data_IF_016275160204
#
_entry.id   IF_016275160204
#
_cell.length_a   1.000
_cell.length_b   1.000
_cell.length_c   1.000
_cell.angle_alpha   90.00
_cell.angle_beta   90.00
_cell.angle_gamma   90.00
#
_symmetry.space_group_name_H-M   'P 1'
#
loop_
_entity.id
_entity.type
_entity.pdbx_description
1 polymer ?
#
# COMPACT_ATOMS: atom_id res chain seq x y z
N UNK A 1 -34.63 -46.70 28.77
CA UNK A 1 -33.95 -45.69 28.28
C UNK A 1 -32.50 -46.48 27.31
N UNK A 2 -32.51 -46.47 26.62
CA UNK A 2 -31.30 -46.60 25.74
C UNK A 2 -30.36 -45.06 25.63
N UNK A 3 -29.36 -44.68 25.66
CA UNK A 3 -28.38 -43.60 25.79
C UNK A 3 -27.99 -43.92 24.63
N UNK A 4 -28.21 -43.31 23.19
CA UNK A 4 -27.17 -43.58 22.38
C UNK A 4 -25.76 -42.02 22.26
N UNK A 5 -24.98 -42.41 22.42
CA UNK A 5 -23.45 -42.10 22.84
C UNK A 5 -23.57 -41.06 21.21
N UNK A 6 -23.77 -39.73 20.79
CA UNK A 6 -23.25 -39.11 19.84
C UNK A 6 -21.40 -39.13 19.72
N UNK A 7 -20.92 -39.89 19.08
CA UNK A 7 -19.73 -39.60 18.46
C UNK A 7 -19.45 -38.17 17.59
N UNK A 8 -18.77 -37.28 18.54
CA UNK A 8 -18.72 -35.81 17.90
C UNK A 8 -17.34 -36.43 16.75
N UNK A 9 -17.71 -35.84 16.23
CA UNK A 9 -16.68 -36.45 14.82
C UNK A 9 -15.71 -34.85 14.81
N UNK A 10 -14.66 -34.67 15.30
CA UNK A 10 -13.89 -33.44 14.96
C UNK A 10 -12.96 -33.71 13.99
N UNK A 11 -13.70 -33.15 12.65
CA UNK A 11 -12.38 -33.28 11.46
C UNK A 11 -11.37 -32.05 11.64
N UNK A 12 -10.40 -32.33 11.82
CA UNK A 12 -9.34 -31.46 12.07
C UNK A 12 -8.89 -30.93 10.68
N UNK A 13 -9.31 -29.66 10.35
CA UNK A 13 -8.94 -29.29 9.03
C UNK A 13 -7.44 -29.17 8.69
N UNK A 14 -6.86 -29.95 7.52
CA UNK A 14 -5.90 -30.43 7.40
C UNK A 14 -5.52 -28.69 6.97
N UNK A 15 -4.15 -27.25 7.42
CA UNK A 15 -3.96 -25.92 7.26
C UNK A 15 -4.02 -26.57 5.01
N UNK A 16 -4.33 -25.59 4.93
CA UNK A 16 -4.47 -24.99 3.54
C UNK A 16 -2.71 -25.30 2.68
N UNK A 17 -2.19 -25.86 1.74
CA UNK A 17 -0.65 -25.67 1.58
C UNK A 17 -0.57 -24.45 0.84
N UNK A 18 0.94 -24.46 1.13
CA UNK A 18 1.25 -22.98 1.16
C UNK A 18 1.14 -22.85 -0.34
N UNK A 19 0.13 -21.71 -1.45
CA UNK A 19 0.39 -21.39 -2.58
C UNK A 19 1.31 -20.59 -2.99
N UNK A 20 2.26 -21.28 -4.45
CA UNK A 20 3.52 -20.11 -4.68
C UNK A 20 3.06 -19.13 -5.42
N UNK A 21 1.84 -18.96 -5.94
CA UNK A 21 1.18 -17.50 -6.76
C UNK A 21 0.84 -16.72 -5.86
N UNK A 22 0.39 -17.16 -5.10
CA UNK A 22 -0.60 -16.03 -3.71
C UNK A 22 0.27 -15.35 -2.49
N UNK A 23 1.35 -16.66 -2.46
CA UNK A 23 1.89 -16.69 -1.35
C UNK A 23 3.48 -16.11 -1.38
N UNK A 24 3.96 -17.43 -2.09
CA UNK A 24 5.43 -16.91 -2.66
C UNK A 24 5.99 -15.82 -3.54
N UNK A 25 5.26 -15.98 -4.43
CA UNK A 25 5.00 -14.70 -5.39
C UNK A 25 5.27 -13.05 -4.88
N UNK A 26 4.12 -12.92 -3.89
CA UNK A 26 4.31 -11.52 -2.80
C UNK A 26 5.69 -11.19 -2.08
N UNK A 27 5.68 -12.45 -1.31
CA UNK A 27 6.63 -12.36 -0.21
C UNK A 27 8.47 -12.02 -1.08
N UNK A 28 8.20 -12.72 -2.53
CA UNK A 28 9.71 -12.64 -3.27
C UNK A 28 9.71 -11.25 -3.79
N UNK A 29 8.30 -10.32 -3.83
CA UNK A 29 8.37 -9.15 -4.60
C UNK A 29 8.64 -8.40 -3.29
N UNK A 30 7.62 -8.30 -1.74
CA UNK A 30 8.51 -7.99 -0.62
C UNK A 30 9.59 -7.77 -0.56
N UNK A 31 10.08 -8.74 -0.82
CA UNK A 31 11.68 -9.28 -0.67
C UNK A 31 12.33 -8.29 -1.52
N UNK A 32 11.97 -7.45 -2.83
CA UNK A 32 13.03 -7.01 -3.98
C UNK A 32 13.12 -7.87 -4.37
N UNK A 33 13.15 -8.81 -4.38
CA UNK A 33 14.24 -10.52 -5.38
C UNK A 33 13.86 -10.08 -6.96
N UNK A 34 12.83 -10.10 -7.39
CA UNK A 34 11.97 -9.55 -8.21
C UNK A 34 11.95 -8.42 -8.88
N UNK A 35 12.55 -7.63 -8.01
CA UNK A 35 12.41 -6.02 -8.78
C UNK A 35 13.54 -5.86 -9.74
N UNK A 36 13.07 -5.07 -10.59
CA UNK A 36 13.95 -4.34 -11.64
C UNK A 36 15.58 -4.10 -11.68
N UNK A 37 16.17 -3.54 -9.74
CA UNK A 37 17.13 -3.77 -9.91
C UNK A 37 18.24 -5.15 -9.37
N UNK A 38 17.23 -6.21 -9.50
CA UNK A 38 18.07 -7.38 -9.06
C UNK A 38 17.74 -8.54 -10.09
N UNK A 39 16.95 -9.72 -9.48
CA UNK A 39 16.62 -10.65 -10.50
C UNK A 39 15.14 -9.84 -11.81
N UNK A 40 14.61 -9.22 -11.41
CA UNK A 40 13.39 -8.79 -11.76
C UNK A 40 14.22 -7.97 -13.16
N UNK A 41 15.38 -7.33 -13.26
CA UNK A 41 15.92 -7.19 -14.41
C UNK A 41 15.38 -7.65 -15.72
N UNK A 42 15.82 -7.29 -17.04
CA UNK A 42 15.54 -7.90 -18.31
C UNK A 42 16.39 -8.96 -18.65
N UNK A 43 17.63 -8.96 -17.66
CA UNK A 43 18.54 -9.37 -18.15
C UNK A 43 18.92 -11.06 -16.37
N UNK A 44 18.10 -10.28 -15.64
CA UNK A 44 18.06 -11.06 -14.36
C UNK A 44 19.48 -11.26 -13.78
N UNK A 45 19.81 -11.47 -12.65
CA UNK A 45 21.33 -11.35 -12.12
C UNK A 45 21.76 -12.80 -11.96
N UNK A 46 23.27 -13.00 -12.02
CA UNK A 46 23.87 -14.64 -11.92
C UNK A 46 23.13 -15.84 -12.22
N UNK A 47 22.78 -15.38 -13.63
CA UNK A 47 22.07 -16.55 -14.18
C UNK A 47 20.55 -16.95 -13.51
N UNK A 48 20.23 -15.81 -13.19
CA UNK A 48 18.93 -16.08 -12.46
C UNK A 48 17.81 -15.36 -12.93
N UNK A 49 16.64 -15.09 -13.36
CA UNK A 49 15.71 -14.30 -13.85
C UNK A 49 14.19 -14.66 -13.65
N UNK A 50 13.38 -13.45 -12.95
CA UNK A 50 12.42 -13.80 -12.95
C UNK A 50 12.02 -12.37 -13.53
N UNK A 51 10.24 -12.42 -13.40
CA UNK A 51 9.35 -11.62 -14.01
C UNK A 51 9.42 -10.92 -13.54
N UNK A 52 9.10 -9.09 -13.68
CA UNK A 52 9.70 -7.99 -12.78
C UNK A 52 8.26 -7.52 -12.11
N UNK A 53 8.52 -7.89 -10.92
CA UNK A 53 7.09 -7.73 -9.63
C UNK A 53 6.18 -9.32 -9.88
N UNK A 54 6.73 -10.25 -10.35
CA UNK A 54 5.92 -11.63 -10.72
C UNK A 54 4.86 -11.76 -11.59
N UNK A 55 4.70 -10.79 -12.61
CA UNK A 55 4.38 -11.06 -13.76
C UNK A 55 3.78 -11.85 -14.46
N UNK A 56 4.80 -12.80 -14.37
CA UNK A 56 4.77 -14.33 -14.70
C UNK A 56 4.89 -15.22 -13.81
N UNK A 57 4.46 -16.00 -12.70
CA UNK A 57 4.45 -16.74 -11.76
C UNK A 57 4.81 -18.18 -12.01
N UNK A 58 4.37 -18.69 -13.28
CA UNK A 58 4.70 -20.06 -13.84
C UNK A 58 5.83 -19.81 -14.73
N UNK A 59 6.62 -18.96 -15.38
CA UNK A 59 7.75 -18.99 -15.73
C UNK A 59 8.74 -18.87 -14.32
N UNK A 60 8.61 -17.65 -13.35
CA UNK A 60 9.08 -18.00 -12.42
C UNK A 60 9.04 -18.75 -11.68
N UNK A 61 8.00 -19.52 -11.06
CA UNK A 61 8.43 -21.18 -10.62
C UNK A 61 9.22 -21.92 -11.72
N UNK A 62 9.23 -22.03 -12.74
CA UNK A 62 10.34 -22.93 -13.42
C UNK A 62 11.64 -22.17 -13.45
N UNK A 63 11.85 -21.29 -13.32
CA UNK A 63 13.08 -20.44 -12.73
C UNK A 63 13.80 -20.79 -12.19
N UNK A 64 12.99 -21.31 -10.35
CA UNK A 64 12.76 -21.42 -9.18
C UNK A 64 13.22 -22.74 -8.95
N UNK A 65 12.37 -23.72 -9.25
CA UNK A 65 12.20 -24.89 -9.27
C UNK A 65 12.79 -25.90 -9.80
N UNK A 66 12.79 -25.52 -11.11
CA UNK A 66 13.26 -26.51 -11.85
C UNK A 66 14.36 -26.06 -12.77
N UNK A 67 14.94 -25.08 -13.17
CA UNK A 67 15.88 -24.16 -13.79
C UNK A 67 17.38 -24.97 -13.00
N UNK A 68 18.59 -24.83 -14.26
CA UNK A 68 19.78 -25.61 -13.51
C UNK A 68 19.95 -26.63 -12.39
N UNK A 69 18.96 -27.97 -13.21
CA UNK A 69 18.37 -29.10 -12.57
C UNK A 69 17.80 -29.09 -10.88
N UNK A 70 17.08 -27.84 -10.67
CA UNK A 70 17.03 -27.55 -9.59
C UNK A 70 17.58 -26.79 -8.09
N UNK A 71 18.55 -26.45 -9.00
CA UNK A 71 20.06 -26.15 -7.37
C UNK A 71 19.23 -25.36 -6.64
N UNK A 72 18.37 -24.17 -7.01
CA UNK A 72 18.12 -23.50 -5.79
C UNK A 72 17.10 -24.26 -4.97
N UNK A 73 16.40 -25.02 -4.77
CA UNK A 73 15.23 -25.94 -4.68
C UNK A 73 15.67 -27.25 -3.75
N UNK A 74 15.65 -27.31 -2.81
CA UNK A 74 16.06 -28.73 -1.80
C UNK A 74 15.17 -29.40 -1.32
N UNK A 75 14.27 -29.74 -1.80
CA UNK A 75 13.43 -29.90 -1.15
C UNK A 75 13.46 -31.58 0.22
N UNK A 76 14.84 -31.97 -0.07
CA UNK A 76 15.04 -32.82 0.71
C UNK A 76 15.71 -32.20 2.20
N UNK A 77 16.39 -31.16 2.16
CA UNK A 77 16.86 -30.25 3.13
C UNK A 77 16.41 -28.54 2.67
N UNK A 78 15.10 -28.39 2.79
CA UNK A 78 14.79 -27.46 2.82
C UNK A 78 15.41 -26.21 3.42
N UNK A 79 15.80 -25.95 4.37
CA UNK A 79 17.14 -24.95 5.41
C UNK A 79 17.94 -24.79 4.20
N UNK A 80 18.79 -26.03 3.52
CA UNK A 80 19.36 -25.63 2.76
C UNK A 80 19.63 -25.16 1.29
N UNK A 81 18.00 -24.79 0.77
CA UNK A 81 17.83 -24.07 -0.51
C UNK A 81 18.50 -22.92 -0.73
N UNK A 82 18.70 -22.72 -1.98
CA UNK A 82 19.38 -21.17 -1.80
C UNK A 82 18.60 -20.49 -2.08
N UNK A 83 16.99 -20.81 -2.07
CA UNK A 83 15.80 -19.89 -2.19
C UNK A 83 15.73 -19.28 -0.71
N UNK A 84 16.39 -19.78 0.19
CA UNK A 84 16.29 -19.51 1.69
C UNK A 84 17.47 -18.79 2.43
N UNK A 85 18.52 -19.72 2.03
CA UNK A 85 19.99 -18.96 2.60
C UNK A 85 20.57 -17.95 1.96
N UNK A 86 20.14 -17.85 0.65
CA UNK A 86 20.90 -16.13 -0.34
C UNK A 86 20.21 -15.26 0.44
N UNK A 87 18.85 -15.21 0.53
CA UNK A 87 17.71 -13.71 0.91
C UNK A 87 18.05 -13.24 2.43
N UNK A 88 18.47 -14.53 3.41
CA UNK A 88 18.90 -14.78 4.94
C UNK A 88 20.16 -14.25 5.32
N UNK A 89 21.16 -14.53 4.17
CA UNK A 89 22.82 -14.11 4.46
C UNK A 89 23.55 -15.22 5.02
N UNK A 90 22.84 -16.12 5.13
CA UNK A 90 23.11 -17.92 5.04
C UNK A 90 24.44 -18.10 4.49
N UNK A 91 24.60 -17.59 3.29
CA UNK A 91 25.23 -17.58 2.31
C UNK A 91 25.22 -16.07 1.71
N UNK A 92 26.42 -15.81 1.00
CA UNK A 92 27.07 -14.91 0.73
C UNK A 92 26.14 -14.35 -0.56
N UNK A 93 25.39 -12.87 -0.08
CA UNK A 93 24.02 -13.08 -1.09
C UNK A 93 24.71 -11.44 -1.44
N UNK A 94 25.25 -11.30 -3.08
CA UNK A 94 25.44 -9.63 -3.38
C UNK A 94 24.61 -8.61 -3.10
N UNK A 95 22.91 -9.06 -3.31
CA UNK A 95 21.35 -8.63 -2.55
C UNK A 95 21.63 -8.15 -1.46
N UNK A 96 22.37 -8.65 -0.34
CA UNK A 96 22.61 -8.47 1.14
C UNK A 96 21.03 -9.07 1.67
N UNK A 97 21.01 -8.73 3.00
CA UNK A 97 20.15 -9.27 4.01
C UNK A 97 18.56 -8.69 3.10
N UNK A 98 17.65 -9.87 2.57
CA UNK A 98 16.08 -9.23 2.54
C UNK A 98 15.29 -9.72 3.87
N UNK A 99 15.56 -10.81 4.43
CA UNK A 99 14.70 -10.82 5.69
C UNK A 99 15.28 -11.73 6.70
N UNK A 100 14.79 -11.80 7.89
CA UNK A 100 15.90 -12.46 8.64
C UNK A 100 15.34 -13.59 8.78
N UNK A 101 16.19 -14.73 9.44
CA UNK A 101 15.96 -16.40 8.98
C UNK A 101 15.01 -16.93 10.09
N UNK A 102 14.25 -16.32 10.91
CA UNK A 102 13.61 -16.09 12.21
C UNK A 102 12.02 -15.42 11.84
N UNK A 103 12.21 -15.01 11.08
CA UNK A 103 11.44 -13.95 10.11
C UNK A 103 10.02 -14.87 9.35
N UNK A 104 8.73 -14.20 9.68
CA UNK A 104 7.61 -14.74 9.12
C UNK A 104 7.82 -15.43 7.36
N UNK A 105 8.84 -14.45 6.58
CA UNK A 105 8.46 -14.68 5.41
C UNK A 105 9.76 -16.00 5.14
N UNK A 106 10.76 -15.64 6.13
CA UNK A 106 11.48 -17.05 6.36
C UNK A 106 10.93 -18.87 6.69
N UNK A 107 9.80 -18.58 7.23
CA UNK A 107 9.16 -19.40 7.48
C UNK A 107 8.16 -20.15 6.34
N UNK A 108 7.58 -18.93 5.97
CA UNK A 108 6.59 -19.19 4.82
C UNK A 108 7.48 -19.71 3.95
N UNK A 109 8.82 -18.97 3.44
CA UNK A 109 9.34 -20.21 2.13
C UNK A 109 9.91 -21.52 2.76
N UNK A 110 10.24 -21.71 3.87
CA UNK A 110 10.47 -22.93 4.52
C UNK A 110 9.25 -24.13 4.73
N UNK A 111 7.95 -23.11 4.98
CA UNK A 111 7.27 -24.14 4.98
C UNK A 111 6.73 -24.66 3.59
N UNK A 112 6.69 -23.77 2.53
CA UNK A 112 6.85 -24.17 1.13
C UNK A 112 7.26 -25.23 0.39
N UNK A 113 8.87 -24.94 1.06
CA UNK A 113 9.83 -25.97 0.70
C UNK A 113 10.17 -27.64 0.89
N UNK A 114 9.52 -27.20 2.29
CA UNK A 114 8.69 -28.27 2.93
C UNK A 114 7.87 -29.60 2.87
N UNK A 115 6.51 -28.77 1.96
CA UNK A 115 5.57 -29.23 0.92
C UNK A 115 6.30 -29.87 -0.02
N UNK A 116 7.75 -29.86 -0.59
CA UNK A 116 8.24 -29.91 -1.88
C UNK A 116 8.01 -29.60 -2.92
N UNK A 117 7.85 -27.83 -2.60
CA UNK A 117 8.09 -26.87 -3.26
C UNK A 117 7.03 -26.69 -4.55
N UNK A 118 6.09 -27.43 -4.69
CA UNK A 118 5.10 -27.59 -5.34
C UNK A 118 4.30 -26.34 -5.90
N UNK A 119 4.18 -25.90 -7.26
CA UNK A 119 3.03 -24.36 -7.62
C UNK A 119 1.69 -25.20 -7.57
N UNK A 120 1.15 -25.22 -6.59
CA UNK A 120 -0.46 -25.72 -6.66
C UNK A 120 -0.94 -24.12 -6.83
N UNK A 121 -2.11 -23.98 -7.71
CA UNK A 121 -2.70 -22.74 -7.74
C UNK A 121 -4.39 -23.21 -7.08
N UNK A 122 -4.15 -22.88 -6.03
CA UNK A 122 -5.40 -22.88 -5.51
C UNK A 122 -6.38 -22.00 -5.10
N UNK A 123 -5.81 -20.62 -5.81
CA UNK A 123 -6.53 -19.51 -5.29
C UNK A 123 -5.81 -18.47 -6.45
N UNK A 124 -6.77 -17.64 -6.59
CA UNK A 124 -6.22 -16.33 -7.87
C UNK A 124 -7.04 -15.00 -6.75
N UNK A 125 -6.66 -13.78 -6.77
CA UNK A 125 -6.33 -12.91 -6.01
C UNK A 125 -7.55 -11.79 -7.55
N UNK A 126 -8.66 -11.91 -7.35
CA UNK A 126 -9.69 -10.92 -7.82
C UNK A 126 -9.95 -10.04 -7.71
N UNK A 127 -9.47 -9.11 -6.86
CA UNK A 127 -9.78 -7.70 -6.34
C UNK A 127 -8.92 -7.52 -4.63
N UNK A 128 -8.09 -6.18 -4.60
CA UNK A 128 -7.26 -5.74 -3.78
C UNK A 128 -7.51 -4.64 -3.25
N UNK A 129 -8.08 -3.98 -1.56
CA UNK A 129 -8.04 -2.78 -1.55
C UNK A 129 -7.42 -2.59 -0.42
N UNK A 130 -7.33 -1.25 -0.03
CA UNK A 130 -6.70 -0.86 0.96
C UNK A 130 -7.52 -0.02 2.12
N UNK A 131 -7.59 -0.29 3.20
CA UNK A 131 -8.07 0.00 4.74
C UNK A 131 -7.69 0.84 5.44
N UNK A 132 -7.64 2.35 6.12
CA UNK A 132 -8.81 3.03 5.21
C UNK A 132 -7.65 3.53 4.18
N UNK A 133 -8.96 3.95 2.80
CA UNK A 133 -8.13 4.23 1.67
C UNK A 133 -7.94 6.06 1.85
N UNK A 134 -7.85 6.89 2.71
CA UNK A 134 -7.82 8.03 3.36
C UNK A 134 -6.80 7.42 4.75
N UNK A 135 -5.86 7.87 5.15
CA UNK A 135 -5.71 7.89 6.71
C UNK A 135 -5.74 9.22 6.73
N UNK A 136 -6.34 9.79 8.35
CA UNK A 136 -5.29 10.81 8.68
C UNK A 136 -4.09 10.74 9.74
N UNK A 137 -3.20 11.49 9.81
CA UNK A 137 -2.28 11.66 10.96
C UNK A 137 -1.83 12.65 11.37
N UNK A 138 -1.68 12.93 12.73
CA UNK A 138 -1.74 14.37 13.80
C UNK A 138 -0.27 14.56 13.41
N UNK A 139 0.03 16.19 13.86
CA UNK A 139 1.76 16.45 13.59
C UNK A 139 2.46 15.95 14.86
N UNK A 140 1.85 15.27 15.94
CA UNK A 140 2.22 14.41 16.90
C UNK A 140 3.07 13.22 16.83
N UNK A 141 3.73 12.78 15.84
CA UNK A 141 4.74 12.00 15.18
C UNK A 141 3.72 10.65 15.39
N UNK A 142 2.23 10.85 15.43
CA UNK A 142 1.39 9.44 15.18
C UNK A 142 1.73 9.16 14.21
N UNK A 143 1.24 7.12 14.19
CA UNK A 143 1.26 6.59 13.34
C UNK A 143 0.34 6.34 12.89
N UNK A 144 -0.11 6.45 11.35
CA UNK A 144 -1.40 5.77 11.19
C UNK A 144 -0.99 4.29 10.82
N UNK A 145 -2.12 3.30 10.23
CA UNK A 145 -2.19 2.04 9.65
C UNK A 145 -3.45 1.72 8.62
N UNK A 146 -2.40 1.15 7.42
CA UNK A 146 -3.22 0.59 6.47
C UNK A 146 -3.18 -0.39 6.70
N UNK A 147 -4.08 -1.40 5.77
CA UNK A 147 -4.36 -3.10 5.82
C UNK A 147 -4.76 -3.08 4.44
N UNK A 148 -4.28 -4.00 3.84
CA UNK A 148 -4.40 -4.53 2.35
C UNK A 148 -5.21 -5.83 2.68
N UNK A 149 -6.48 -5.44 2.21
CA UNK A 149 -7.43 -6.64 1.61
C UNK A 149 -7.49 -7.40 0.74
N UNK A 150 -6.84 -8.29 0.43
CA UNK A 150 -7.04 -9.22 -1.05
C UNK A 150 -8.69 -10.27 -0.78
N UNK A 151 -9.44 -10.44 -1.72
CA UNK A 151 -10.09 -10.89 -2.19
C UNK A 151 -9.93 -12.50 -3.15
N UNK A 152 -9.99 -13.46 -2.80
CA UNK A 152 -9.69 -15.15 -3.58
C UNK A 152 -10.43 -15.38 -3.85
N UNK A 153 -10.75 -15.73 -5.49
CA UNK A 153 -11.47 -16.41 -5.63
C UNK A 153 -11.08 -18.16 -6.02
N UNK A 154 -11.43 -19.49 -5.42
CA UNK A 154 -10.88 -20.71 -5.34
C UNK A 154 -10.35 -20.77 -7.03
N UNK A 155 -9.40 -21.77 -7.34
CA UNK A 155 -9.16 -21.83 -8.80
C UNK A 155 -10.46 -22.68 -9.50
N UNK A 156 -10.85 -23.58 -8.83
CA UNK A 156 -11.44 -24.55 -8.94
C UNK A 156 -13.10 -24.39 -9.04
N UNK A 157 -13.38 -22.74 -8.55
CA UNK A 157 -14.68 -22.50 -8.91
C UNK A 157 -14.47 -21.75 -10.31
N UNK A 158 -14.91 -21.40 -11.34
CA UNK A 158 -14.91 -20.67 -12.20
C UNK A 158 -16.21 -19.71 -12.23
N UNK A 159 -16.71 -20.18 -11.72
CA UNK A 159 -18.19 -19.55 -11.53
C UNK A 159 -18.29 -18.69 -10.63
N UNK A 160 -17.26 -18.27 -9.76
CA UNK A 160 -16.94 -17.70 -8.95
C UNK A 160 -18.15 -17.16 -7.84
N UNK A 161 -18.73 -18.29 -6.89
CA UNK A 161 -19.79 -18.13 -5.86
C UNK A 161 -19.49 -18.25 -4.72
N UNK A 162 -18.04 -18.44 -4.58
CA UNK A 162 -17.78 -18.45 -3.28
C UNK A 162 -15.94 -17.34 -3.50
N UNK A 163 -15.81 -16.21 -2.53
CA UNK A 163 -14.46 -15.55 -2.44
C UNK A 163 -14.46 -15.68 -1.00
N UNK A 164 -12.81 -15.29 -0.76
CA UNK A 164 -12.54 -15.41 0.34
C UNK A 164 -11.85 -14.13 0.48
N UNK A 165 -11.57 -13.41 2.26
CA UNK A 165 -11.07 -12.60 2.14
C UNK A 165 -9.78 -13.01 2.73
N UNK A 166 -8.87 -12.17 2.42
CA UNK A 166 -7.67 -12.09 3.40
C UNK A 166 -6.77 -10.94 3.91
N UNK A 167 -6.26 -10.52 4.91
CA UNK A 167 -5.17 -9.32 5.02
C UNK A 167 -3.83 -10.24 4.73
N UNK A 168 -3.76 -9.41 3.63
CA UNK A 168 -2.14 -9.99 2.99
C UNK A 168 -1.28 -8.30 3.22
N UNK A 169 -1.38 -7.44 4.35
CA UNK A 169 -0.67 -6.32 4.77
C UNK A 169 1.11 -6.61 4.80
N UNK A 170 0.91 -7.68 5.58
CA UNK A 170 2.73 -7.86 5.61
C UNK A 170 3.42 -8.85 4.44
N UNK A 171 2.37 -8.67 2.86
CA UNK A 171 2.81 -9.23 2.17
C UNK A 171 2.74 -8.00 0.88
N UNK A 172 2.22 -7.04 1.05
CA UNK A 172 1.77 -6.22 -0.23
C UNK A 172 2.97 -5.38 0.23
N UNK A 173 3.29 -4.37 -0.44
CA UNK A 173 4.73 -3.75 -0.98
C UNK A 173 4.33 -1.99 -1.14
N UNK A 174 4.46 -1.76 -0.42
CA UNK A 174 3.71 -0.08 -0.15
C UNK A 174 5.40 1.24 -0.62
N UNK A 175 4.88 2.02 -1.64
CA UNK A 175 5.80 2.76 -2.40
C UNK A 175 5.48 4.66 -1.64
N UNK A 176 6.02 4.88 -1.04
CA UNK A 176 4.83 6.30 -1.34
C UNK A 176 5.46 7.50 -2.65
N UNK A 177 4.95 8.31 -2.65
CA UNK A 177 4.81 9.29 -3.85
C UNK A 177 6.12 10.12 -3.51
N UNK A 178 6.22 10.44 -2.63
CA UNK A 178 7.52 11.50 -1.76
C UNK A 178 7.95 10.67 -0.69
N UNK A 179 9.09 9.78 -0.70
CA UNK A 179 9.98 9.01 0.53
C UNK A 179 10.42 9.94 1.68
N UNK A 180 11.23 11.45 1.45
CA UNK A 180 11.64 12.62 2.54
C UNK A 180 10.19 12.54 2.89
N UNK A 181 8.72 12.97 2.06
CA UNK A 181 7.45 13.54 2.77
C UNK A 181 6.88 12.46 3.59
N UNK A 182 6.86 11.36 3.63
CA UNK A 182 5.87 10.16 4.14
C UNK A 182 6.93 8.82 4.43
N UNK A 183 6.68 8.46 5.20
CA UNK A 183 7.53 7.19 5.85
C UNK A 183 6.17 5.94 6.03
N UNK A 184 6.58 4.81 5.27
CA UNK A 184 5.92 3.75 5.27
C UNK A 184 6.29 2.38 5.68
N UNK A 185 6.23 1.78 6.75
CA UNK A 185 6.96 0.67 6.93
C UNK A 185 6.79 -0.66 6.51
N UNK A 186 7.05 -1.64 6.37
CA UNK A 186 6.48 -2.72 5.74
C UNK A 186 5.09 -3.46 6.65
N UNK A 187 4.91 -2.84 7.61
CA UNK A 187 3.62 -3.73 8.41
C UNK A 187 2.41 -2.93 7.62
N UNK A 188 2.54 -1.20 7.25
CA UNK A 188 1.64 -0.65 6.51
C UNK A 188 1.51 0.51 7.51
N UNK A 189 2.20 0.81 8.62
CA UNK A 189 2.04 1.65 9.59
C UNK A 189 2.51 3.23 8.41
N UNK A 190 1.98 4.39 8.87
CA UNK A 190 2.32 4.94 8.26
C UNK A 190 2.46 6.48 8.77
N UNK A 191 3.23 7.26 8.89
CA UNK A 191 3.62 8.84 9.06
C UNK A 191 3.72 9.76 7.84
N UNK A 192 3.60 11.07 8.45
CA UNK A 192 4.07 11.72 7.47
C UNK A 192 4.82 13.11 8.43
N UNK A 193 6.20 13.60 7.39
CA UNK A 193 6.74 14.46 8.10
C UNK A 193 6.78 15.58 7.18
N UNK A 194 5.78 16.03 6.68
CA UNK A 194 5.63 16.87 5.69
C UNK A 194 4.00 17.57 5.96
N UNK A 195 3.24 18.32 6.41
CA UNK A 195 2.25 18.72 5.80
C UNK A 195 1.40 18.60 4.32
N UNK A 196 0.17 18.30 4.35
CA UNK A 196 -0.08 18.22 3.11
C UNK A 196 -1.07 16.82 2.95
N UNK A 197 -1.40 16.34 1.71
CA UNK A 197 -1.86 15.26 1.25
C UNK A 197 -0.85 14.36 0.58
N UNK A 198 -0.57 13.34 0.83
CA UNK A 198 -0.21 12.19 0.10
C UNK A 198 -0.31 11.10 -0.42
N UNK A 199 0.33 10.41 -1.40
CA UNK A 199 0.25 9.19 -1.62
C UNK A 199 1.00 7.80 -1.83
N UNK A 200 0.38 6.99 -1.56
CA UNK A 200 1.20 5.66 -0.99
C UNK A 200 1.26 4.65 -1.77
N UNK A 201 1.61 4.25 -2.99
CA UNK A 201 0.92 3.42 -3.89
C UNK A 201 1.34 2.10 -3.20
N UNK A 202 0.27 0.74 -3.02
CA UNK A 202 0.24 -0.44 -2.70
C UNK A 202 0.33 -1.50 -3.86
N UNK A 203 0.95 -1.99 -3.61
CA UNK A 203 0.73 -3.51 -4.59
C UNK A 203 0.91 -4.79 -4.05
N UNK A 204 -0.01 -5.44 -4.42
CA UNK A 204 -0.09 -6.80 -4.03
C UNK A 204 -0.35 -7.54 -5.14
N UNK A 205 0.41 -8.53 -5.69
CA UNK A 205 0.47 -9.70 -7.10
C UNK A 205 0.42 -8.29 -8.02
N UNK A 206 -0.61 -8.49 -9.24
CA UNK A 206 -0.51 -7.57 -10.37
C UNK A 206 -2.05 -6.51 -10.24
N UNK A 207 -2.45 -7.03 -8.59
CA UNK A 207 -3.11 -5.47 -7.85
C UNK A 207 -2.15 -4.04 -7.37
N UNK A 208 -2.58 -2.86 -8.14
CA UNK A 208 -1.75 -1.86 -7.77
C UNK A 208 -3.25 -0.84 -7.48
N UNK A 209 -3.04 -0.32 -5.97
CA UNK A 209 -4.34 0.75 -5.37
C UNK A 209 -3.24 1.84 -4.92
N UNK A 210 -4.00 3.21 -5.30
CA UNK A 210 -3.65 4.02 -4.31
C UNK A 210 -4.04 4.31 -2.99
N UNK A 211 -3.39 4.25 -1.92
CA UNK A 211 -4.16 4.61 -0.60
C UNK A 211 -3.76 6.47 -0.32
N UNK A 212 -4.34 7.01 0.28
CA UNK A 212 -3.74 8.21 0.64
C UNK A 212 -3.64 8.92 2.17
N UNK A 213 -2.51 9.83 2.91
CA UNK A 213 -2.28 10.08 3.45
C UNK A 213 -2.49 11.75 4.26
N UNK A 214 -3.30 12.07 4.58
CA UNK A 214 -3.59 13.76 5.13
C UNK A 214 -2.81 13.91 6.73
N UNK A 215 -2.20 14.21 6.47
CA UNK A 215 -1.65 15.71 7.50
C UNK A 215 -2.14 17.25 7.29
N UNK A 216 -3.07 17.15 8.03
CA UNK A 216 -3.91 19.11 8.30
C UNK A 216 -2.36 19.82 8.26
N UNK A 217 -2.20 20.94 7.45
CA UNK A 217 -1.39 22.20 8.26
C UNK A 217 -2.05 22.79 9.70
N UNK A 218 -1.03 22.69 10.94
CA UNK A 218 -1.47 23.62 11.37
C UNK A 218 -2.01 25.08 11.35
N UNK A 219 -3.61 25.12 12.09
CA UNK A 219 -4.04 26.39 11.46
C UNK A 219 -3.39 27.01 12.60
N UNK A 220 -2.97 28.03 12.14
CA UNK A 220 -1.98 29.51 12.65
C UNK A 220 -3.58 29.61 13.85
N UNK A 221 -3.06 29.61 14.77
CA UNK A 221 -4.53 30.90 15.04
C UNK A 221 -3.91 32.03 14.79
N UNK A 222 -5.03 32.70 14.19
CA UNK A 222 -4.60 34.32 14.07
C UNK A 222 -4.85 34.84 14.94
N UNK A 223 -3.91 35.72 15.02
CA UNK A 223 -3.59 36.38 16.16
C UNK A 223 -4.71 37.52 16.57
N UNK A 224 -5.08 37.37 17.75
CA UNK A 224 -6.93 37.96 18.31
C UNK A 224 -6.37 39.42 17.56
N UNK A 225 -5.47 39.89 17.44
CA UNK A 225 -5.68 41.43 17.15
C UNK A 225 -5.80 42.19 15.58
N UNK A 226 -6.01 41.05 14.39
CA UNK A 226 -6.92 41.48 13.16
C UNK A 226 -8.16 41.87 13.10
N UNK A 227 -9.04 41.07 14.15
CA UNK A 227 -10.59 41.07 14.32
C UNK A 227 -10.76 42.45 14.86
N UNK A 228 -9.96 43.43 15.49
CA UNK A 228 -10.41 44.59 15.68
C UNK A 228 -10.15 46.31 14.74
N UNK A 229 -10.01 45.59 13.61
CA UNK A 229 -9.41 46.43 12.40
C UNK A 229 -10.47 47.21 11.51
N UNK A 230 -10.88 46.07 11.54
CA UNK A 230 -12.33 46.33 10.22
C UNK A 230 -13.95 46.82 11.20
N UNK A 231 -13.86 46.17 12.58
CA UNK A 231 -15.08 47.45 13.22
C UNK A 231 -14.89 48.59 13.45
N UNK A 232 -13.33 49.03 13.59
CA UNK A 232 -13.05 50.61 13.67
C UNK A 232 -13.48 51.32 12.08
N UNK A 233 -13.18 50.60 11.61
CA UNK A 233 -13.47 51.10 9.54
C UNK A 233 -14.60 51.85 9.51
N UNK A 234 -15.47 51.22 9.98
CA UNK A 234 -16.70 51.21 9.72
C UNK A 234 -17.30 52.55 10.40
N UNK A 235 -17.10 52.49 11.83
CA UNK A 235 -17.35 53.77 12.57
C UNK A 235 -16.83 54.68 12.44
N UNK A 236 -15.70 54.91 11.68
CA UNK A 236 -15.29 56.60 11.53
C UNK A 236 -15.63 56.93 9.75
N UNK A 237 -16.71 56.07 9.28
CA UNK A 237 -16.68 55.97 8.43
C UNK A 237 -18.11 56.64 7.94
N UNK A 238 -18.79 56.10 9.21
CA UNK A 238 -20.57 56.39 9.33
C UNK A 238 -20.89 58.50 9.81
N UNK A 239 -19.78 58.59 10.65
CA UNK A 239 -19.61 59.80 11.26
C UNK A 239 -19.51 61.02 10.02
N UNK A 240 -18.24 60.90 9.09
CA UNK A 240 -18.53 62.05 8.07
C UNK A 240 -19.31 62.13 7.28
N UNK A 241 -20.28 61.05 7.17
CA UNK A 241 -21.71 61.37 5.85
C UNK A 241 -22.71 61.83 6.59
N UNK A 242 -22.77 62.66 7.96
CA UNK A 242 -24.00 63.02 8.14
C UNK A 242 -24.27 64.60 8.57
N UNK A 243 -22.92 65.31 7.76
CA UNK A 243 -22.47 66.67 7.80
C UNK A 243 -22.85 67.40 6.97
N UNK A 244 -23.76 67.26 5.80
CA UNK A 244 -23.84 68.56 4.82
C UNK A 244 -25.41 68.20 4.16
N UNK A 245 -26.40 69.11 5.30
CA UNK A 245 -27.30 69.62 4.05
C UNK A 245 -27.23 70.75 4.25
N UNK A 246 -27.89 71.50 2.71
CA UNK A 246 -28.15 73.00 3.12
C UNK A 246 -27.36 73.73 2.58
N UNK A 247 -27.61 74.33 0.86
CA UNK A 247 -28.18 75.30 0.33
C UNK A 247 -28.09 75.62 -1.39
N UNK A 248 -28.83 76.44 -1.60
CA UNK A 248 -29.28 76.81 -2.67
C UNK A 248 -28.48 77.09 -4.02
N UNK A 249 -29.24 76.48 -5.58
CA UNK A 249 -29.91 78.16 -5.97
C UNK A 249 -28.88 78.17 -7.11
N UNK A 250 -30.42 78.08 -8.31
CA UNK A 250 -29.96 78.36 -9.47
C UNK A 250 -29.61 79.05 -10.47
N UNK A 251 -29.72 78.23 -12.10
CA UNK A 251 -29.53 79.50 -13.17
C UNK A 251 -28.55 78.50 -13.90
N UNK A 252 -28.50 78.11 -14.97
CA UNK A 252 -29.43 78.35 -16.41
C UNK A 252 -28.61 78.25 -17.34
N UNK A 253 -28.87 77.99 -18.46
CA UNK A 253 -29.20 77.80 -20.19
C UNK A 253 -27.83 76.94 -20.40
N UNK A 254 -27.22 76.32 -21.96
CA UNK A 254 -28.31 76.16 -23.24
C UNK A 254 -27.11 75.86 -24.20
N UNK A 255 -27.72 75.14 -24.77
CA UNK A 255 -26.63 75.07 -26.62
C UNK A 255 -25.48 73.75 -26.39
N UNK A 256 -25.38 73.53 -27.25
CA UNK A 256 -26.15 72.39 -28.30
C UNK A 256 -25.55 71.29 -29.34
N UNK A 257 -26.73 70.77 -29.58
CA UNK A 257 -26.30 69.77 -30.88
C UNK A 257 -25.81 70.26 -31.89
N UNK A 258 -25.02 69.30 -33.06
CA UNK A 258 -26.13 69.06 -33.89
C UNK A 258 -25.39 67.63 -34.12
N UNK A 259 -26.76 66.69 -34.87
CA UNK A 259 -26.42 65.44 -35.42
C UNK A 259 -28.00 64.67 -36.18
N UNK A 260 -28.40 65.16 -37.10
CA UNK A 260 -29.21 64.74 -38.11
C UNK A 260 -30.56 65.39 -37.55
#
# INVERSE_FOLDING_TARGET
MSGGWLSLIVCASVAAPVDFDTQIMPLLTKAGCNAAACHGAASGRGGFKLSLFGGDPAADFAAIARDREGRRVNVARPAASLLLTKPTMTLDHEGGLRFDDDSPSARLLMDWLGEGARRVRSQQAVAVRVEPTTQTVSSDDSWGQFRVIAVFRDADDPAGKTTTEQDVTNWAVFTPDDDVAVSVANDGRVRVMRPGQHTVVVRFLQHVVAARVLMPFAMSSMPEGERADEEKNEEEKTEDSAGASDSRGRLGRSLGLPGD
#
